data_IF_545583979412
#
_entry.id   IF_545583979412
#
_cell.length_a   1.000
_cell.length_b   1.000
_cell.length_c   1.000
_cell.angle_alpha   90.00
_cell.angle_beta   90.00
_cell.angle_gamma   90.00
#
_symmetry.space_group_name_H-M   'P 1'
#
loop_
_entity.id
_entity.type
_entity.pdbx_description
1 polymer ?
#
# COMPACT_ATOMS: atom_id res chain seq x y z
N UNK A 1 -6.54 -28.95 -46.04
CA UNK A 1 -7.69 -29.19 -44.62
C UNK A 1 -6.58 -29.39 -43.83
N UNK A 2 -6.34 -28.32 -43.10
CA UNK A 2 -4.69 -27.81 -42.15
C UNK A 2 -4.91 -26.78 -41.33
N UNK A 3 -6.51 -25.67 -41.14
CA UNK A 3 -5.92 -24.41 -40.77
C UNK A 3 -6.66 -24.24 -39.57
N UNK A 4 -7.88 -25.95 -39.44
CA UNK A 4 -8.54 -25.50 -37.04
C UNK A 4 -7.88 -26.02 -36.38
N UNK A 5 -6.62 -26.56 -36.89
CA UNK A 5 -6.09 -27.49 -35.68
C UNK A 5 -5.24 -26.52 -35.24
N UNK A 6 -4.26 -25.72 -35.48
CA UNK A 6 -3.21 -24.89 -35.18
C UNK A 6 -3.96 -23.75 -34.85
N UNK A 7 -5.31 -23.60 -34.36
CA UNK A 7 -5.92 -22.44 -33.63
C UNK A 7 -6.74 -23.03 -32.77
N UNK A 8 -6.60 -23.96 -32.68
CA UNK A 8 -7.36 -24.95 -31.04
C UNK A 8 -6.13 -24.89 -30.24
N UNK A 9 -4.94 -25.51 -30.59
CA UNK A 9 -3.61 -25.28 -29.93
C UNK A 9 -3.22 -24.09 -29.62
N UNK A 10 -3.50 -23.71 -30.20
CA UNK A 10 -2.65 -21.80 -29.92
C UNK A 10 -4.04 -21.15 -28.49
N UNK A 11 -4.96 -21.70 -28.81
CA UNK A 11 -5.72 -21.27 -27.77
C UNK A 11 -6.28 -21.61 -26.59
N UNK A 12 -5.65 -23.38 -26.50
CA UNK A 12 -5.34 -23.89 -25.06
C UNK A 12 -3.80 -23.74 -24.63
N UNK A 13 -3.03 -22.98 -25.75
CA UNK A 13 -1.60 -23.02 -25.19
C UNK A 13 -1.90 -21.49 -24.06
N UNK A 14 -2.86 -20.49 -25.27
CA UNK A 14 -2.73 -19.24 -24.34
C UNK A 14 -3.83 -19.46 -22.62
N UNK A 15 -4.42 -20.19 -23.21
CA UNK A 15 -5.34 -20.43 -21.56
C UNK A 15 -4.66 -21.18 -20.74
N UNK A 16 -4.11 -22.18 -20.96
CA UNK A 16 -3.29 -22.95 -19.92
C UNK A 16 -1.80 -21.82 -19.54
N UNK A 17 -1.53 -21.01 -20.58
CA UNK A 17 -0.36 -19.58 -19.66
C UNK A 17 -1.25 -18.75 -19.38
N UNK A 18 -2.24 -18.40 -19.07
CA UNK A 18 -2.89 -17.59 -18.58
C UNK A 18 -3.35 -17.45 -16.85
N UNK A 19 -3.76 -19.30 -17.13
CA UNK A 19 -3.75 -20.35 -16.07
C UNK A 19 -2.63 -20.36 -15.04
N UNK A 20 -1.42 -20.16 -15.92
CA UNK A 20 -0.29 -20.75 -14.81
C UNK A 20 0.49 -19.47 -14.15
N UNK A 21 -0.22 -18.16 -15.02
CA UNK A 21 -0.17 -16.91 -15.24
C UNK A 21 -0.79 -16.59 -13.55
N UNK A 22 -2.01 -17.11 -13.57
CA UNK A 22 -2.72 -16.79 -12.62
C UNK A 22 -2.40 -17.27 -11.13
N UNK A 23 -2.00 -18.70 -11.26
CA UNK A 23 -1.77 -19.73 -10.44
C UNK A 23 -0.17 -19.06 -9.89
N UNK A 24 0.72 -18.73 -10.66
CA UNK A 24 1.69 -17.93 -10.14
C UNK A 24 1.77 -16.27 -9.59
N UNK A 25 0.60 -15.84 -10.21
CA UNK A 25 0.09 -14.38 -9.22
C UNK A 25 -0.26 -14.89 -7.85
N UNK A 26 -1.01 -16.07 -8.05
CA UNK A 26 -1.68 -16.30 -6.47
C UNK A 26 -1.05 -17.12 -5.61
N UNK A 27 0.58 -17.84 -6.23
CA UNK A 27 1.77 -18.54 -4.75
C UNK A 27 2.20 -17.42 -4.82
N UNK A 28 2.29 -15.86 -5.46
CA UNK A 28 3.00 -14.71 -5.06
C UNK A 28 2.54 -13.59 -3.90
N UNK A 29 1.09 -13.75 -3.93
CA UNK A 29 0.28 -13.58 -2.70
C UNK A 29 0.88 -14.18 -1.62
N UNK A 30 1.85 -13.80 -1.18
CA UNK A 30 2.45 -14.17 0.44
C UNK A 30 1.55 -13.33 0.81
N UNK A 31 0.67 -14.28 1.83
CA UNK A 31 -0.12 -13.91 3.07
C UNK A 31 0.88 -13.42 4.46
N UNK A 32 2.31 -14.02 3.91
CA UNK A 32 3.63 -13.44 4.62
C UNK A 32 3.73 -11.92 4.82
N UNK A 33 3.55 -11.23 3.67
CA UNK A 33 4.06 -9.81 3.81
C UNK A 33 2.92 -8.49 4.00
N UNK A 34 1.81 -8.84 4.81
CA UNK A 34 1.09 -8.04 4.98
C UNK A 34 0.10 -8.54 6.34
N UNK A 35 -0.25 -7.97 7.39
CA UNK A 35 -1.00 -8.48 8.05
C UNK A 35 -2.69 -7.43 8.79
N UNK A 36 -3.19 -7.53 8.54
CA UNK A 36 -4.72 -6.89 8.67
C UNK A 36 -5.06 -7.24 10.16
N UNK A 37 -4.94 -5.94 11.34
CA UNK A 37 -5.39 -6.10 12.45
C UNK A 37 -6.54 -5.63 12.75
N UNK A 38 -7.60 -6.16 13.59
CA UNK A 38 -8.55 -4.82 13.93
C UNK A 38 -8.98 -5.01 15.85
N UNK A 39 -8.48 -4.14 16.60
CA UNK A 39 -8.59 -3.85 17.48
C UNK A 39 -9.82 -2.65 17.91
N UNK A 40 -10.71 -3.59 18.37
CA UNK A 40 -12.05 -3.27 19.11
C UNK A 40 -12.15 -3.58 20.12
N UNK A 41 -12.70 -2.18 21.04
CA UNK A 41 -13.13 -1.97 22.43
C UNK A 41 -14.42 -1.83 22.14
N UNK A 42 -15.29 -3.18 22.87
CA UNK A 42 -16.61 -3.08 22.97
C UNK A 42 -17.17 -2.52 24.66
N UNK A 43 -18.30 -1.47 24.35
CA UNK A 43 -18.96 -1.35 25.70
C UNK A 43 -19.95 -2.04 26.40
N UNK A 44 -20.45 -2.88 25.28
CA UNK A 44 -22.36 -3.38 25.47
C UNK A 44 -22.35 -4.14 24.15
N UNK A 45 -21.94 -4.27 23.09
CA UNK A 45 -22.73 -5.40 22.40
C UNK A 45 -22.71 -6.59 22.41
N UNK A 46 -23.81 -7.65 21.81
CA UNK A 46 -23.79 -8.88 22.36
C UNK A 46 -22.80 -9.85 21.61
N UNK A 47 -22.44 -10.86 21.65
CA UNK A 47 -21.08 -11.85 21.25
C UNK A 47 -22.07 -11.90 19.81
N UNK A 48 -23.63 -11.77 19.59
CA UNK A 48 -24.43 -12.20 18.11
C UNK A 48 -24.31 -10.87 17.36
N UNK A 49 -24.09 -9.72 17.42
CA UNK A 49 -23.47 -8.70 16.62
C UNK A 49 -22.04 -8.54 16.41
N UNK A 50 -21.07 -8.95 16.99
CA UNK A 50 -20.06 -9.07 16.70
C UNK A 50 -19.64 -10.58 15.79
N UNK A 51 -20.51 -11.46 16.09
CA UNK A 51 -20.47 -12.53 14.98
C UNK A 51 -21.10 -11.96 13.63
N UNK A 52 -21.86 -11.61 13.42
CA UNK A 52 -22.69 -11.12 12.38
C UNK A 52 -21.27 -10.41 11.37
N UNK A 53 -20.65 -9.11 12.20
CA UNK A 53 -19.90 -8.43 12.00
C UNK A 53 -18.87 -9.41 11.33
N UNK A 54 -18.09 -10.54 12.05
CA UNK A 54 -17.03 -11.62 11.41
C UNK A 54 -17.35 -12.41 10.69
N UNK A 55 -18.72 -12.60 10.50
CA UNK A 55 -19.66 -13.55 9.36
C UNK A 55 -19.63 -12.76 7.96
N UNK A 56 -19.88 -10.91 8.17
CA UNK A 56 -19.88 -10.89 6.61
C UNK A 56 -18.62 -9.62 6.86
N UNK A 57 -16.99 -10.47 7.16
CA UNK A 57 -16.14 -10.14 6.81
C UNK A 57 -15.43 -11.74 6.09
N UNK A 58 -16.21 -12.33 5.62
CA UNK A 58 -15.64 -13.25 4.87
C UNK A 58 -14.90 -13.03 3.59
N UNK A 59 -14.26 -14.00 3.64
CA UNK A 59 -12.71 -13.97 2.09
C UNK A 59 -11.74 -12.94 2.61
N UNK A 60 -11.77 -11.62 3.22
CA UNK A 60 -10.81 -11.07 3.86
C UNK A 60 -10.38 -11.48 5.41
N UNK A 61 -11.42 -12.01 6.10
CA UNK A 61 -11.31 -13.01 7.30
C UNK A 61 -10.43 -13.73 7.90
N UNK A 62 -9.65 -14.71 6.82
CA UNK A 62 -8.66 -15.27 7.35
C UNK A 62 -7.46 -14.79 7.40
N UNK A 63 -7.79 -13.54 6.93
CA UNK A 63 -6.04 -12.99 7.53
C UNK A 63 -6.21 -11.47 8.59
N UNK A 64 -7.53 -11.48 9.42
CA UNK A 64 -7.74 -10.35 10.20
C UNK A 64 -7.53 -10.92 11.81
N UNK A 65 -6.62 -10.09 12.40
CA UNK A 65 -6.34 -10.66 14.17
C UNK A 65 -7.08 -9.79 14.63
N UNK A 66 -8.33 -10.44 15.27
CA UNK A 66 -9.15 -9.48 16.00
C UNK A 66 -8.70 -9.48 17.79
N UNK A 67 -8.64 -8.32 18.46
CA UNK A 67 -8.28 -8.32 19.42
C UNK A 67 -9.21 -7.22 20.46
N UNK A 68 -9.38 -7.91 21.71
CA UNK A 68 -10.33 -7.01 22.46
C UNK A 68 -10.13 -5.64 23.71
N UNK A 69 -8.71 -5.89 23.56
CA UNK A 69 -8.03 -4.60 23.83
C UNK A 69 -6.58 -3.85 23.37
N UNK A 70 -6.48 -2.82 23.19
CA UNK A 70 -5.31 -1.95 22.82
C UNK A 70 -4.19 -2.52 23.47
N UNK A 71 -4.19 -3.15 24.28
CA UNK A 71 -2.90 -3.32 25.01
C UNK A 71 -2.72 -5.18 24.50
N UNK A 72 -3.27 -5.71 24.45
CA UNK A 72 -3.46 -7.29 23.75
C UNK A 72 -2.77 -7.15 22.44
N UNK A 73 -3.39 -6.18 21.45
CA UNK A 73 -3.17 -5.69 19.50
C UNK A 73 -1.98 -4.93 19.87
N UNK A 74 -1.33 -4.69 20.95
CA UNK A 74 0.24 -3.40 20.55
C UNK A 74 1.00 -4.97 20.79
N UNK A 75 0.83 -5.77 21.55
CA UNK A 75 1.32 -6.66 22.19
C UNK A 75 1.96 -7.48 20.85
N UNK A 76 0.53 -7.83 20.43
CA UNK A 76 0.91 -8.92 19.30
C UNK A 76 1.20 -8.02 17.98
N UNK A 77 1.05 -7.09 17.83
CA UNK A 77 1.87 -6.26 16.72
C UNK A 77 3.33 -5.83 16.55
N UNK A 78 3.81 -6.02 18.06
CA UNK A 78 5.69 -6.36 18.71
C UNK A 78 5.49 -7.77 18.20
N UNK A 79 5.31 -8.28 18.41
CA UNK A 79 5.72 -10.02 17.93
C UNK A 79 5.82 -10.25 16.25
N UNK A 80 5.53 -8.88 15.64
CA UNK A 80 5.30 -9.19 14.31
C UNK A 80 6.74 -8.74 13.64
N UNK A 81 7.47 -9.64 13.21
CA UNK A 81 8.76 -8.84 12.27
C UNK A 81 8.33 -9.15 10.82
N UNK A 82 9.14 -7.81 10.13
CA UNK A 82 9.21 -7.66 9.09
C UNK A 82 7.95 -7.56 7.92
N UNK A 83 6.65 -7.75 8.85
CA UNK A 83 4.99 -7.54 7.86
C UNK A 83 4.99 -5.54 7.78
N UNK A 84 4.56 -5.77 6.63
CA UNK A 84 3.06 -4.53 6.85
C UNK A 84 2.29 -4.76 7.61
N UNK A 85 2.22 -4.38 8.89
CA UNK A 85 0.34 -3.95 9.66
C UNK A 85 -0.89 -3.13 8.94
N UNK A 86 -2.24 -3.48 8.39
CA UNK A 86 -2.99 -2.58 8.97
C UNK A 86 -3.80 -2.74 9.15
N UNK A 87 -3.62 -1.57 10.56
CA UNK A 87 -4.76 -1.54 11.54
C UNK A 87 -6.32 -1.16 11.29
N UNK A 88 -7.14 -1.69 11.76
CA UNK A 88 -8.55 -1.27 11.86
C UNK A 88 -8.84 -1.13 14.00
N UNK A 89 -8.83 0.71 13.72
CA UNK A 89 -9.68 1.06 15.16
C UNK A 89 -10.61 1.28 15.71
N UNK A 90 -11.10 0.46 16.34
CA UNK A 90 -13.01 0.66 16.48
C UNK A 90 -13.20 0.61 18.38
N UNK A 91 -14.57 1.08 18.44
CA UNK A 91 -14.66 1.88 19.80
C UNK A 91 -14.39 3.08 20.24
N UNK A 92 -14.75 3.31 21.63
CA UNK A 92 -14.49 5.03 22.24
C UNK A 92 -13.47 5.28 22.29
N UNK A 93 -12.38 4.78 22.67
CA UNK A 93 -11.61 4.58 22.73
C UNK A 93 -10.37 4.69 21.51
N UNK A 94 -11.10 4.23 20.48
CA UNK A 94 -9.91 4.16 18.67
C UNK A 94 -9.09 5.31 18.85
N UNK A 95 -8.99 6.44 18.71
CA UNK A 95 -8.25 7.44 18.91
C UNK A 95 -6.94 7.57 19.82
N UNK A 96 -7.60 6.87 20.72
CA UNK A 96 -6.25 6.99 21.96
C UNK A 96 -5.28 5.50 21.37
N UNK A 97 -5.90 4.71 21.00
CA UNK A 97 -5.19 3.39 20.23
C UNK A 97 -4.41 3.96 19.33
N UNK A 98 -5.27 4.93 18.16
CA UNK A 98 -3.99 5.91 17.41
C UNK A 98 -3.04 6.17 17.07
N UNK A 99 -3.36 7.25 18.68
CA UNK A 99 -1.82 7.84 19.37
C UNK A 99 -0.87 7.20 19.78
N UNK A 100 -1.14 5.69 20.52
CA UNK A 100 -0.18 4.45 20.42
C UNK A 100 0.99 3.92 19.60
N UNK A 101 -0.05 3.92 18.02
CA UNK A 101 0.66 2.79 17.30
C UNK A 101 1.20 3.77 15.85
N UNK A 102 0.92 5.55 16.06
CA UNK A 102 0.76 5.78 14.05
C UNK A 102 2.05 6.13 14.01
N UNK A 103 2.96 6.02 15.07
CA UNK A 103 4.54 6.47 14.81
C UNK A 103 5.47 4.78 14.71
N UNK A 104 4.83 3.65 14.73
CA UNK A 104 5.00 2.39 14.52
C UNK A 104 5.51 1.91 13.29
N UNK A 105 6.95 1.20 13.07
CA UNK A 105 7.77 1.49 11.70
C UNK A 105 6.56 0.71 10.81
N UNK A 106 6.18 -0.39 11.51
CA UNK A 106 5.79 -2.18 10.63
C UNK A 106 3.66 -1.28 10.51
N UNK A 107 3.93 -0.20 11.01
CA UNK A 107 2.51 -0.06 10.51
C UNK A 107 2.18 1.05 9.35
N UNK A 108 1.16 0.21 8.38
CA UNK A 108 1.47 1.41 6.98
C UNK A 108 -0.19 2.05 7.14
N UNK A 109 -0.82 1.17 7.57
CA UNK A 109 -2.20 2.55 7.01
C UNK A 109 -3.32 1.82 8.50
N UNK A 110 -3.67 3.36 9.22
CA UNK A 110 -4.84 3.05 9.97
C UNK A 110 -6.19 3.43 9.54
N UNK A 111 -7.37 2.82 9.64
CA UNK A 111 -8.89 3.06 9.36
C UNK A 111 -9.24 3.15 11.02
N UNK A 112 -10.18 4.22 11.09
CA UNK A 112 -11.26 4.04 11.77
C UNK A 112 -12.34 3.75 11.55
N UNK A 113 -13.40 2.74 12.38
CA UNK A 113 -14.27 2.27 12.19
C UNK A 113 -15.28 2.94 13.34
N UNK A 114 -16.41 3.44 12.99
CA UNK A 114 -17.26 4.17 14.13
C UNK A 114 -18.14 4.35 13.79
N UNK A 115 -19.22 3.69 14.74
CA UNK A 115 -21.15 3.79 14.28
C UNK A 115 -21.48 5.34 15.20
N UNK A 116 -21.11 6.06 15.89
CA UNK A 116 -21.31 7.10 16.52
C UNK A 116 -20.42 8.47 15.77
N UNK A 117 -21.18 9.61 16.08
CA UNK A 117 -20.97 10.64 15.66
C UNK A 117 -19.33 11.42 15.43
N UNK A 118 -18.99 11.58 13.90
CA UNK A 118 -17.95 11.33 13.30
C UNK A 118 -17.18 12.93 13.21
N UNK A 119 -18.43 13.82 13.48
CA UNK A 119 -18.02 14.99 13.74
C UNK A 119 -17.13 15.72 14.33
N UNK A 120 -16.76 15.31 15.84
CA UNK A 120 -15.70 15.45 16.28
C UNK A 120 -14.20 14.88 16.07
N UNK A 121 -14.08 13.91 15.15
CA UNK A 121 -13.14 13.35 14.39
C UNK A 121 -12.45 13.54 13.35
N UNK A 122 -13.20 14.35 12.31
CA UNK A 122 -12.91 14.28 11.48
C UNK A 122 -11.73 14.67 10.32
N UNK A 123 -11.76 16.33 10.42
CA UNK A 123 -10.41 16.76 9.68
C UNK A 123 -9.03 16.63 10.65
N UNK A 124 -8.91 16.71 11.84
CA UNK A 124 -8.35 17.10 12.70
C UNK A 124 -7.29 15.99 13.08
N UNK A 125 -7.96 14.57 12.60
CA UNK A 125 -7.10 13.56 13.02
C UNK A 125 -6.65 13.06 11.62
N UNK A 126 -7.32 13.46 10.74
CA UNK A 126 -6.23 13.22 9.22
C UNK A 126 -5.14 13.92 9.14
N UNK A 127 -5.45 15.21 9.42
CA UNK A 127 -4.11 16.30 9.69
C UNK A 127 -3.60 15.64 10.35
N UNK A 128 -3.43 15.70 11.66
CA UNK A 128 -2.17 14.83 12.74
C UNK A 128 -1.73 13.91 12.92
N UNK A 129 -2.23 12.57 11.71
CA UNK A 129 -2.09 10.78 12.04
C UNK A 129 -1.87 10.69 10.51
N UNK A 130 -0.52 11.11 9.62
CA UNK A 130 -0.62 10.94 8.18
C UNK A 130 -0.83 9.43 8.21
N UNK A 131 -0.72 8.40 8.90
CA UNK A 131 -1.00 7.13 8.61
C UNK A 131 -2.52 6.42 8.58
N UNK A 132 -3.79 7.54 9.06
CA UNK A 132 -4.71 7.55 9.28
C UNK A 132 -5.43 7.71 7.69
N UNK A 133 -6.02 7.20 7.10
CA UNK A 133 -6.31 7.15 6.13
C UNK A 133 -7.82 7.49 5.92
N UNK A 134 -8.82 7.29 6.56
CA UNK A 134 -9.84 7.46 6.92
C UNK A 134 -10.88 7.12 8.06
N UNK A 135 -12.16 7.35 8.13
CA UNK A 135 -13.52 7.04 9.32
C UNK A 135 -14.20 6.60 8.65
N UNK A 136 -14.82 5.23 9.07
CA UNK A 136 -15.82 5.06 8.24
C UNK A 136 -16.77 4.48 9.27
N UNK A 137 -18.17 4.72 8.91
CA UNK A 137 -19.32 4.48 9.81
C UNK A 137 -19.82 2.75 8.78
N UNK A 138 -19.98 2.76 7.53
CA UNK A 138 -20.06 1.54 7.24
C UNK A 138 -19.21 0.85 6.94
N UNK A 139 -19.46 -0.80 7.17
CA UNK A 139 -18.53 -1.83 7.02
C UNK A 139 -18.38 -1.77 5.83
N UNK A 140 -19.29 -1.66 4.64
CA UNK A 140 -18.82 -1.88 3.34
C UNK A 140 -17.67 -1.04 2.22
N UNK A 141 -17.64 0.20 2.95
CA UNK A 141 -17.10 1.22 2.53
C UNK A 141 -15.36 1.14 2.84
N UNK A 142 -15.27 0.57 4.15
CA UNK A 142 -14.22 -0.07 5.09
C UNK A 142 -13.76 -1.04 4.20
N UNK A 143 -14.46 -1.69 4.05
CA UNK A 143 -14.18 -3.25 3.20
C UNK A 143 -13.25 -2.83 1.90
N UNK A 144 -14.13 -2.06 1.34
CA UNK A 144 -14.02 -1.53 -0.03
C UNK A 144 -12.48 -0.95 -0.34
N UNK A 145 -12.11 0.20 0.75
CA UNK A 145 -10.74 1.20 1.42
C UNK A 145 -9.55 -0.08 1.30
N UNK A 146 -9.73 -1.01 2.61
CA UNK A 146 -9.02 -2.01 2.81
C UNK A 146 -8.49 -2.51 1.57
N UNK A 147 -9.44 -3.02 0.98
CA UNK A 147 -8.76 -3.82 -0.45
C UNK A 147 -8.05 -3.38 -1.14
N UNK A 148 -8.63 -1.36 -1.65
CA UNK A 148 -7.74 -0.76 -2.88
C UNK A 148 -6.27 -0.67 -1.69
N UNK A 149 -6.45 -0.78 -0.74
CA UNK A 149 -5.03 -0.24 0.40
C UNK A 149 -4.25 -1.77 0.25
N UNK A 150 -4.62 -2.87 0.15
CA UNK A 150 -3.84 -4.10 0.69
C UNK A 150 -3.59 -3.94 -1.03
N UNK A 151 -4.00 -3.83 -2.42
CA UNK A 151 -3.57 -3.67 -4.00
C UNK A 151 -2.60 -3.07 -3.59
N UNK A 152 -2.27 -1.49 -3.09
CA UNK A 152 -1.72 -0.65 -3.19
C UNK A 152 -0.21 -0.66 -2.71
N UNK A 153 -0.17 -1.92 -1.21
CA UNK A 153 0.95 -2.45 -0.61
C UNK A 153 1.86 -3.43 -1.77
N UNK A 154 0.90 -4.59 -1.74
CA UNK A 154 0.97 -5.46 -2.90
C UNK A 154 1.52 -4.65 -4.12
N UNK A 155 1.19 -4.29 -4.56
CA UNK A 155 1.91 -3.23 -5.69
C UNK A 155 2.99 -2.93 -5.96
N UNK A 156 3.63 -1.58 -4.28
CA UNK A 156 4.50 -1.36 -3.99
C UNK A 156 5.81 -3.03 -3.49
N UNK A 157 5.47 -3.69 -2.91
CA UNK A 157 6.28 -4.69 -2.20
C UNK A 157 6.53 -5.67 -4.14
N UNK A 158 5.77 -5.73 -4.34
CA UNK A 158 6.18 -6.33 -6.20
C UNK A 158 7.06 -5.58 -6.77
N UNK A 159 7.19 -4.30 -7.00
CA UNK A 159 7.84 -3.07 -7.83
C UNK A 159 9.19 -3.10 -6.86
N UNK A 160 9.13 -3.28 -5.91
CA UNK A 160 10.47 -3.78 -4.71
C UNK A 160 11.51 -5.11 -5.35
N UNK A 161 10.53 -5.76 -5.22
CA UNK A 161 10.84 -7.65 -5.48
C UNK A 161 11.28 -7.57 -6.55
N UNK A 162 10.55 -6.30 -7.67
CA UNK A 162 11.00 -6.76 -9.65
C UNK A 162 12.32 -6.00 -9.23
N UNK A 163 12.63 -4.64 -8.45
CA UNK A 163 13.91 -4.72 -8.59
C UNK A 163 15.07 -4.56 -8.13
N UNK A 164 14.62 -5.58 -6.53
CA UNK A 164 15.95 -6.52 -6.44
C UNK A 164 16.12 -7.46 -6.84
N UNK A 165 15.26 -8.57 -8.21
CA UNK A 165 15.96 -9.34 -8.79
C UNK A 165 16.90 -8.72 -10.38
N UNK A 166 16.20 -7.96 -11.08
CA UNK A 166 17.38 -6.97 -11.43
C UNK A 166 18.33 -6.80 -11.29
N UNK A 167 18.95 -7.14 -9.68
CA UNK A 167 20.06 -7.22 -9.34
C UNK A 167 21.05 -8.02 -8.51
N UNK A 168 20.66 -8.84 -9.28
CA UNK A 168 21.44 -10.16 -9.21
C UNK A 168 22.78 -10.01 -9.63
N UNK A 169 23.64 -8.99 -9.00
CA UNK A 169 24.98 -9.25 -9.42
C UNK A 169 25.48 -8.18 -8.48
N UNK A 170 25.63 -7.41 -7.80
CA UNK A 170 25.99 -7.08 -6.66
C UNK A 170 25.35 -6.55 -5.59
N UNK A 171 26.03 -6.61 -4.54
CA UNK A 171 25.57 -6.70 -3.33
C UNK A 171 25.28 -5.25 -2.67
N UNK A 172 23.76 -4.84 -2.33
CA UNK A 172 23.41 -3.30 -2.02
C UNK A 172 23.64 -2.95 -0.74
N UNK A 173 23.76 -3.86 0.17
CA UNK A 173 24.18 -3.06 1.78
C UNK A 173 24.89 -2.33 1.62
N UNK A 174 26.11 -2.66 0.93
CA UNK A 174 26.61 -0.97 1.00
C UNK A 174 26.41 0.57 0.46
N UNK A 175 25.15 0.53 -0.57
CA UNK A 175 24.97 1.95 -1.56
C UNK A 175 23.20 1.78 -1.56
N UNK A 176 23.03 1.43 -0.37
CA UNK A 176 21.36 1.48 -0.24
C UNK A 176 21.02 2.82 -0.18
N UNK A 177 21.25 3.99 0.54
CA UNK A 177 21.16 5.09 0.56
C UNK A 177 20.93 6.12 -0.78
N UNK A 178 21.90 6.05 -1.64
CA UNK A 178 21.91 6.79 -2.87
C UNK A 178 20.61 6.02 -3.76
N UNK A 179 20.92 4.59 -3.71
CA UNK A 179 19.85 4.17 -4.79
C UNK A 179 18.82 4.23 -4.00
N UNK A 180 17.93 4.33 -2.74
CA UNK A 180 17.07 5.11 -2.21
C UNK A 180 16.39 6.43 -2.61
N UNK A 181 17.44 7.08 -2.33
CA UNK A 181 16.95 8.53 -2.98
C UNK A 181 16.15 8.63 -4.72
N UNK A 182 17.49 7.89 -5.69
CA UNK A 182 17.30 7.67 -6.60
C UNK A 182 15.91 7.09 -7.00
N UNK A 183 15.24 6.58 -6.39
CA UNK A 183 14.46 5.81 -6.34
C UNK A 183 13.65 6.64 -6.00
N UNK A 184 12.98 7.22 -5.53
CA UNK A 184 12.20 8.56 -4.58
C UNK A 184 12.35 9.66 -5.52
N UNK A 185 13.50 10.37 -6.13
CA UNK A 185 13.45 10.87 -7.19
C UNK A 185 12.75 10.43 -8.37
N UNK A 186 12.63 9.46 -9.14
CA UNK A 186 12.06 8.67 -9.97
C UNK A 186 11.04 8.87 -9.96
N UNK A 187 10.16 7.93 -8.66
CA UNK A 187 8.97 7.53 -8.70
C UNK A 187 8.32 9.38 -8.33
N UNK A 188 8.72 10.38 -7.64
CA UNK A 188 8.29 11.56 -7.84
C UNK A 188 8.36 11.93 -9.40
N UNK A 189 9.48 11.76 -10.40
CA UNK A 189 8.82 12.33 -11.88
C UNK A 189 8.19 11.64 -12.56
N UNK A 190 7.81 10.09 -12.11
CA UNK A 190 6.79 9.28 -12.86
C UNK A 190 5.48 10.08 -12.52
N UNK A 191 4.97 10.24 -11.16
CA UNK A 191 4.27 10.66 -10.39
C UNK A 191 3.57 12.35 -11.07
N UNK A 192 4.20 13.40 -11.72
CA UNK A 192 4.17 14.14 -12.04
C UNK A 192 3.55 14.36 -13.61
N UNK A 193 2.14 15.03 -13.41
CA UNK A 193 1.19 15.10 -14.87
C UNK A 193 2.47 15.41 -16.25
N UNK A 194 2.01 14.98 -16.95
CA UNK A 194 3.33 14.36 -18.49
C UNK A 194 2.56 14.71 -19.29
N UNK A 195 2.50 16.57 -19.07
CA UNK A 195 2.41 17.60 -20.02
C UNK A 195 3.61 18.55 -20.16
N UNK A 196 3.67 18.81 -21.47
CA UNK A 196 4.11 20.00 -21.66
C UNK A 196 4.65 21.00 -20.54
N UNK A 197 3.56 21.24 -20.12
CA UNK A 197 3.94 22.55 -19.12
C UNK A 197 4.64 21.96 -18.48
N UNK A 198 3.95 20.98 -17.92
CA UNK A 198 5.20 20.35 -16.84
C UNK A 198 6.37 20.13 -16.93
N UNK A 199 6.74 19.85 -17.78
CA UNK A 199 8.34 19.59 -18.50
C UNK A 199 9.42 20.89 -18.79
N UNK A 200 8.55 21.61 -19.03
CA UNK A 200 8.54 23.02 -19.06
C UNK A 200 8.60 23.64 -17.61
N UNK A 201 8.13 23.79 -16.44
CA UNK A 201 8.19 24.24 -15.55
C UNK A 201 9.36 23.62 -14.36
N UNK A 202 9.45 21.95 -14.82
CA UNK A 202 10.80 21.27 -14.28
C UNK A 202 12.27 21.85 -14.66
N UNK A 203 12.56 21.96 -16.53
CA UNK A 203 13.50 22.35 -16.84
C UNK A 203 13.68 23.84 -16.91
N UNK A 204 12.88 24.27 -16.41
CA UNK A 204 12.97 26.08 -15.87
C UNK A 204 13.65 26.29 -14.60
N UNK A 205 13.32 25.33 -13.34
CA UNK A 205 13.95 25.32 -12.27
C UNK A 205 14.92 24.30 -12.27
N UNK A 206 15.45 23.65 -13.61
CA UNK A 206 16.91 23.14 -13.43
C UNK A 206 17.78 24.36 -13.91
N UNK A 207 17.47 24.77 -14.94
CA UNK A 207 18.15 26.31 -15.45
C UNK A 207 18.68 27.15 -14.41
N UNK A 208 17.62 27.17 -13.60
CA UNK A 208 18.04 27.90 -12.51
C UNK A 208 18.87 27.71 -11.67
N UNK A 209 18.65 26.36 -11.11
CA UNK A 209 19.54 25.42 -10.31
C UNK A 209 21.34 25.35 -10.50
N UNK A 210 21.22 24.85 -11.74
CA UNK A 210 22.82 24.66 -12.77
C UNK A 210 22.67 26.11 -13.42
N UNK A 211 22.46 27.38 -13.59
CA UNK A 211 23.15 28.38 -13.50
C UNK A 211 24.45 28.58 -13.73
N UNK A 212 24.65 29.10 -14.95
CA UNK A 212 26.85 29.03 -15.03
C UNK A 212 27.65 27.61 -15.16
N UNK A 213 26.61 26.76 -14.98
CA UNK A 213 27.22 25.48 -15.13
C UNK A 213 27.24 24.53 -16.28
N UNK A 214 28.01 25.16 -17.85
CA UNK A 214 27.54 24.78 -18.98
C UNK A 214 27.22 24.18 -19.64
N UNK A 215 28.32 22.48 -18.84
CA UNK A 215 28.02 21.13 -19.08
C UNK A 215 26.60 20.95 -18.76
N UNK A 216 26.03 21.19 -17.74
CA UNK A 216 24.93 20.47 -17.40
C UNK A 216 23.68 21.60 -17.82
N UNK A 217 23.84 22.96 -18.50
CA UNK A 217 22.97 23.05 -19.11
C UNK A 217 22.78 22.95 -20.60
N UNK A 218 23.87 22.45 -21.02
CA UNK A 218 23.97 21.85 -22.58
C UNK A 218 23.23 20.31 -22.50
N UNK A 219 23.05 19.25 -21.17
CA UNK A 219 22.75 18.38 -21.04
C UNK A 219 20.96 18.93 -20.83
N UNK A 220 20.50 19.84 -20.09
CA UNK A 220 19.29 20.37 -19.79
C UNK A 220 18.61 20.42 -21.44
N UNK A 221 19.44 21.16 -22.73
CA UNK A 221 19.13 21.33 -23.70
C UNK A 221 18.96 20.38 -24.75
N UNK A 222 19.84 19.19 -24.55
CA UNK A 222 19.32 18.06 -25.27
C UNK A 222 18.40 17.04 -24.61
N UNK A 223 18.00 17.06 -23.28
CA UNK A 223 16.82 16.42 -23.01
C UNK A 223 15.49 17.30 -23.23
N UNK A 224 15.35 18.34 -23.58
CA UNK A 224 14.22 19.46 -23.86
C UNK A 224 14.10 19.11 -24.92
N UNK A 225 15.21 18.48 -26.40
CA UNK A 225 14.89 18.49 -27.45
C UNK A 225 14.55 16.90 -28.23
N UNK A 226 14.68 15.99 -27.40
CA UNK A 226 13.91 14.76 -27.27
C UNK A 226 12.90 14.69 -27.12
#
# INVERSE_FOLDING_TARGET
MGNRKSRVDAAETLIVSNREREKRSEELRNDDDIKLIWCYEQLNASNEEMNKTKELWGRIGDYVCFHENQQTCIDYMNTIQEKRIIVISSGPSALEFVKKIHRLKQVDSIFIFSHSDLDRLDESVRLRYVKVIDIYTEIHLLREAIRKDINRIEKSLAEFSFYQKEKSFTDLTAESGSFLFFQLCKSALFSMEKTDESKQEMLSECRLYYHGVKEELDNIEEFNTK
#
